data_IF_917426753317
#
_entry.id   IF_917426753317
#
_cell.length_a   1.000
_cell.length_b   1.000
_cell.length_c   1.000
_cell.angle_alpha   90.00
_cell.angle_beta   90.00
_cell.angle_gamma   90.00
#
_symmetry.space_group_name_H-M   'P 1'
#
loop_
_entity.id
_entity.type
_entity.pdbx_description
1 polymer ?
#
# COMPACT_ATOMS: atom_id res chain seq x y z
N UNK A 1 -9.76 -2.56 -15.15
CA UNK A 1 -9.80 -2.97 -13.69
C UNK A 1 -8.45 -2.89 -13.30
N UNK A 2 -7.87 -3.08 -14.08
CA UNK A 2 -6.21 -3.00 -13.32
C UNK A 2 -5.85 -1.36 -13.57
N UNK A 3 -6.03 -1.24 -14.98
CA UNK A 3 -5.51 0.50 -14.73
C UNK A 3 -5.75 1.76 -13.68
N UNK A 4 -7.13 1.10 -12.98
CA UNK A 4 -7.57 2.10 -11.81
C UNK A 4 -6.65 1.62 -10.55
N UNK A 5 -6.66 0.73 -10.18
CA UNK A 5 -5.25 0.09 -9.34
C UNK A 5 -4.38 0.79 -9.57
N UNK A 6 -4.04 0.53 -10.77
CA UNK A 6 -2.13 1.35 -10.85
C UNK A 6 -2.51 2.82 -10.86
N UNK A 7 -3.30 3.68 -11.31
CA UNK A 7 -3.51 5.16 -11.14
C UNK A 7 -3.59 5.06 -9.49
N UNK A 8 -4.60 4.55 -8.76
CA UNK A 8 -4.54 5.00 -7.35
C UNK A 8 -2.68 4.45 -6.76
N UNK A 9 -2.31 3.73 -7.28
CA UNK A 9 -0.38 3.96 -6.37
C UNK A 9 0.10 4.52 -7.09
N UNK A 10 -0.05 5.09 -8.42
CA UNK A 10 0.63 5.88 -9.31
C UNK A 10 0.52 7.62 -8.79
N UNK A 11 -0.56 7.81 -7.67
CA UNK A 11 -1.17 9.06 -7.33
C UNK A 11 -1.33 9.62 -8.01
N UNK A 12 -2.25 9.43 -8.73
CA UNK A 12 -2.19 10.05 -10.17
C UNK A 12 -3.35 11.62 -9.85
N UNK A 13 -3.11 12.48 -10.16
CA UNK A 13 -3.67 13.69 -9.88
C UNK A 13 -5.47 14.02 -10.09
N UNK A 14 -5.98 12.71 -10.21
CA UNK A 14 -7.41 12.72 -10.37
C UNK A 14 -8.18 12.86 -9.15
N UNK A 15 -9.65 13.85 -9.55
CA UNK A 15 -10.36 13.66 -8.55
C UNK A 15 -11.22 12.51 -7.40
N UNK A 16 -11.29 11.52 -8.39
CA UNK A 16 -11.41 9.99 -8.51
C UNK A 16 -10.66 9.52 -7.07
N UNK A 17 -9.32 9.58 -7.56
CA UNK A 17 -8.08 9.37 -6.53
C UNK A 17 -8.00 9.87 -5.27
N UNK A 18 -8.32 11.31 -5.03
CA UNK A 18 -8.04 11.95 -4.31
C UNK A 18 -9.47 11.64 -2.60
N UNK A 19 -10.49 11.44 -3.50
CA UNK A 19 -11.98 11.24 -2.77
C UNK A 19 -11.63 9.56 -2.66
N UNK A 20 -11.03 8.61 -3.32
CA UNK A 20 -10.97 7.44 -2.43
C UNK A 20 -10.01 7.91 -1.69
N UNK A 21 -8.89 8.07 -1.42
CA UNK A 21 -7.75 8.73 -0.29
C UNK A 21 -8.50 8.86 0.98
N UNK A 22 -9.67 9.83 0.49
CA UNK A 22 -10.23 10.54 1.78
C UNK A 22 -11.50 9.85 2.49
N UNK A 23 -12.36 9.01 1.74
CA UNK A 23 -13.32 8.22 2.00
C UNK A 23 -13.13 6.49 2.32
N UNK A 24 -12.24 6.30 1.00
CA UNK A 24 -12.43 4.72 1.10
C UNK A 24 -11.02 4.02 1.87
N UNK A 25 -9.99 4.73 1.07
CA UNK A 25 -9.03 4.34 2.06
C UNK A 25 -8.83 4.48 2.95
N UNK A 26 -8.48 5.62 3.30
CA UNK A 26 -8.52 6.22 4.75
C UNK A 26 -7.01 6.45 5.61
N UNK A 27 -6.41 6.84 4.66
CA UNK A 27 -4.76 6.45 5.00
C UNK A 27 -4.55 5.26 5.53
N UNK A 28 -5.01 3.86 5.17
CA UNK A 28 -4.49 2.63 5.31
C UNK A 28 -3.78 2.10 3.75
N UNK A 29 -3.11 1.04 4.34
CA UNK A 29 -2.27 0.55 3.24
C UNK A 29 -3.38 0.00 2.30
N UNK A 30 -3.33 0.19 1.25
CA UNK A 30 -3.83 -0.68 -0.24
C UNK A 30 -3.61 -2.02 0.39
N UNK A 31 -2.10 -2.58 -0.12
CA UNK A 31 -1.89 -3.77 0.14
C UNK A 31 -2.62 -4.73 1.14
N UNK A 32 -2.62 -3.70 2.84
CA UNK A 32 -3.06 -4.85 3.76
C UNK A 32 -4.55 -4.24 4.49
N UNK A 33 -5.25 -3.61 3.42
CA UNK A 33 -6.22 -3.50 4.28
C UNK A 33 -7.31 -3.79 3.62
N UNK A 34 -8.52 -4.73 4.78
CA UNK A 34 -9.32 -5.67 4.95
C UNK A 34 -10.52 -5.11 3.45
N UNK A 35 -11.43 -6.09 3.20
CA UNK A 35 -12.30 -5.71 1.78
C UNK A 35 -13.43 -5.81 2.67
N UNK A 36 -14.39 -4.54 2.90
CA UNK A 36 -15.73 -4.74 3.47
C UNK A 36 -16.76 -4.85 2.67
N UNK A 37 -17.47 -5.90 3.64
CA UNK A 37 -18.73 -6.52 2.35
C UNK A 37 -19.20 -5.37 1.91
N UNK A 38 -19.59 -3.98 2.61
CA UNK A 38 -20.66 -2.68 2.22
C UNK A 38 -19.94 -2.18 0.81
N UNK A 39 -18.98 -2.56 0.42
CA UNK A 39 -18.18 -1.70 -0.56
C UNK A 39 -18.59 -2.27 -1.94
N UNK A 40 -18.91 -1.20 -2.36
CA UNK A 40 -19.40 -1.87 -3.89
C UNK A 40 -18.55 -3.15 -4.69
N UNK A 41 -19.34 -3.78 -5.62
CA UNK A 41 -18.97 -4.66 -6.06
C UNK A 41 -17.02 -4.67 -6.79
N UNK A 42 -17.56 -3.04 -7.57
CA UNK A 42 -16.45 -2.72 -8.45
C UNK A 42 -14.96 -2.75 -7.57
N UNK A 43 -14.72 -1.65 -6.09
CA UNK A 43 -13.94 -1.79 -5.34
C UNK A 43 -13.22 -3.19 -4.92
N UNK A 44 -14.49 -4.24 -4.68
CA UNK A 44 -14.24 -5.78 -4.47
C UNK A 44 -13.15 -6.32 -5.44
N UNK A 45 -13.63 -6.22 -6.65
CA UNK A 45 -12.92 -6.57 -7.83
C UNK A 45 -11.54 -6.08 -7.74
N UNK A 46 -11.35 -4.56 -7.54
CA UNK A 46 -10.37 -4.13 -7.57
C UNK A 46 -9.14 -4.42 -6.88
N UNK A 47 -9.87 -4.58 -5.13
CA UNK A 47 -8.81 -5.05 -4.23
C UNK A 47 -8.35 -6.43 -4.70
N UNK A 48 -9.33 -7.36 -5.20
CA UNK A 48 -9.03 -9.03 -5.46
C UNK A 48 -8.27 -8.77 -6.53
N UNK A 49 -7.43 -7.83 -7.45
CA UNK A 49 -6.63 -7.98 -8.29
C UNK A 49 -5.14 -7.47 -7.57
N UNK A 50 -5.14 -6.68 -5.94
CA UNK A 50 -4.28 -6.71 -5.58
C UNK A 50 -3.22 -8.10 -5.69
N UNK A 51 -2.81 -8.43 -5.45
CA UNK A 51 -1.95 -10.07 -5.75
C UNK A 51 -1.42 -9.98 -7.12
N UNK A 52 -1.48 -10.02 -8.05
CA UNK A 52 -1.29 -10.23 -9.48
C UNK A 52 -0.43 -8.41 -9.60
N UNK A 53 -0.99 -7.55 -9.20
CA UNK A 53 -0.47 -6.24 -9.79
C UNK A 53 0.61 -5.83 -8.16
N UNK A 54 0.48 -6.38 -7.63
CA UNK A 54 1.58 -5.80 -6.57
C UNK A 54 3.34 -6.36 -6.54
N UNK A 55 3.49 -7.21 -7.83
CA UNK A 55 4.20 -7.41 -8.05
C UNK A 55 5.03 -6.59 -9.03
N UNK A 56 3.93 -5.93 -9.97
CA UNK A 56 4.25 -4.99 -10.88
C UNK A 56 4.48 -3.66 -10.60
N UNK A 57 4.19 -3.24 -8.67
CA UNK A 57 4.35 -1.72 -8.46
C UNK A 57 5.61 -1.61 -7.98
N UNK A 58 6.77 -2.40 -7.53
CA UNK A 58 7.80 -2.18 -7.53
C UNK A 58 8.86 -1.34 -7.85
N UNK A 59 8.26 -0.71 -8.87
CA UNK A 59 9.05 0.32 -9.70
C UNK A 59 8.15 1.89 -9.37
N UNK A 60 7.01 2.27 -9.12
CA UNK A 60 6.29 3.36 -9.02
C UNK A 60 6.50 3.94 -7.89
N UNK A 61 6.86 3.18 -6.69
CA UNK A 61 7.11 3.41 -5.26
C UNK A 61 8.13 4.23 -5.08
N UNK A 62 8.42 6.00 -5.44
CA UNK A 62 9.86 6.53 -5.60
C UNK A 62 9.78 7.20 -4.16
N UNK A 63 8.40 7.65 -3.81
CA UNK A 63 7.97 8.64 -2.85
C UNK A 63 8.25 8.20 -1.43
N UNK A 64 9.43 8.20 -0.89
CA UNK A 64 9.38 7.57 0.52
C UNK A 64 8.30 8.19 1.18
N UNK A 65 8.03 8.97 1.53
CA UNK A 65 6.32 9.81 2.07
C UNK A 65 5.24 9.20 1.93
N UNK A 66 5.21 8.50 0.95
CA UNK A 66 3.67 7.83 0.99
C UNK A 66 3.90 6.60 0.94
N UNK A 67 5.15 5.88 0.94
CA UNK A 67 5.21 4.43 1.13
C UNK A 67 5.03 3.56 2.77
N UNK A 68 4.70 2.52 2.46
CA UNK A 68 4.51 1.70 3.68
C UNK A 68 5.74 0.91 4.11
N UNK A 69 6.43 1.22 5.28
CA UNK A 69 7.33 0.09 5.52
C UNK A 69 7.58 -1.62 5.24
N UNK A 70 6.80 -1.80 5.95
CA UNK A 70 5.97 -3.08 5.83
C UNK A 70 5.52 -3.86 4.83
N UNK A 71 4.68 -2.83 4.37
CA UNK A 71 3.54 -3.80 3.16
C UNK A 71 4.37 -3.26 2.29
N UNK A 72 4.59 -2.16 1.47
CA UNK A 72 4.90 -1.99 0.49
C UNK A 72 6.33 -2.66 -0.14
N UNK A 73 6.03 -2.59 -1.80
CA UNK A 73 6.86 -3.34 -1.86
C UNK A 73 8.33 -2.60 -2.96
N UNK A 74 8.76 -1.86 -1.60
CA UNK A 74 9.51 -0.94 -1.84
C UNK A 74 11.68 -1.53 -1.68
N UNK A 75 11.58 -2.38 -0.98
CA UNK A 75 12.82 -3.41 -1.18
C UNK A 75 13.10 -4.34 -2.22
N UNK A 76 14.02 -4.63 -2.62
CA UNK A 76 14.38 -5.66 -3.58
C UNK A 76 13.80 -7.05 -3.60
N UNK A 77 13.90 -7.16 -1.90
CA UNK A 77 13.83 -8.76 -1.77
C UNK A 77 12.36 -8.78 -1.33
N UNK A 78 10.83 -7.83 -1.39
CA UNK A 78 9.66 -8.09 -1.48
C UNK A 78 9.05 -7.07 -0.08
N UNK A 79 8.11 -6.84 0.52
CA UNK A 79 7.75 -6.26 1.68
C UNK A 79 8.46 -6.54 2.89
N UNK A 80 8.95 -5.87 3.70
CA UNK A 80 9.71 -6.45 4.94
C UNK A 80 8.84 -6.99 5.47
N UNK A 81 7.57 -7.14 6.24
CA UNK A 81 6.42 -7.88 6.59
C UNK A 81 6.70 -9.75 6.01
N UNK A 82 7.08 -9.74 4.94
CA UNK A 82 7.08 -11.57 4.05
C UNK A 82 8.01 -12.02 4.35
N UNK A 83 9.40 -10.95 4.55
CA UNK A 83 10.75 -11.53 5.18
C UNK A 83 11.00 -11.70 6.49
N UNK A 84 10.71 -10.77 7.36
CA UNK A 84 11.10 -11.23 8.82
C UNK A 84 9.83 -11.08 9.72
N UNK A 85 8.32 -11.46 9.26
CA UNK A 85 7.05 -11.84 9.97
C UNK A 85 7.11 -10.89 11.12
N UNK A 86 5.45 -10.99 11.25
CA UNK A 86 5.12 -10.22 12.71
C UNK A 86 5.90 -9.97 13.10
N UNK A 87 6.35 -11.37 14.15
CA UNK A 87 7.52 -11.11 15.41
C UNK A 87 8.28 -9.64 15.40
N UNK A 88 9.24 -9.43 14.57
CA UNK A 88 10.26 -8.46 14.10
C UNK A 88 9.52 -6.60 14.39
N UNK A 89 8.09 -6.72 14.54
CA UNK A 89 7.41 -5.23 14.54
C UNK A 89 7.97 -4.82 15.84
N UNK A 90 8.07 -5.97 16.92
CA UNK A 90 7.85 -5.33 18.61
C UNK A 90 9.22 -5.69 18.97
N UNK A 91 10.37 -5.70 17.74
CA UNK A 91 12.07 -5.38 18.23
C UNK A 91 12.28 -4.71 17.95
N UNK A 92 12.08 -3.77 16.96
CA UNK A 92 12.45 -2.53 16.51
C UNK A 92 11.55 -2.00 16.73
N UNK A 93 10.03 -1.60 17.37
CA UNK A 93 9.77 -0.19 18.01
C UNK A 93 8.83 0.64 16.93
N UNK A 94 8.89 0.27 15.35
CA UNK A 94 8.18 0.45 14.45
C UNK A 94 6.85 0.11 14.07
N UNK A 95 5.95 1.29 14.25
CA UNK A 95 4.12 0.90 14.09
C UNK A 95 3.99 0.51 12.87
N UNK A 96 2.77 -0.34 12.58
CA UNK A 96 2.38 -0.83 11.25
C UNK A 96 2.11 0.00 10.01
N UNK A 97 1.84 1.25 9.95
CA UNK A 97 1.60 2.26 10.03
C UNK A 97 2.71 3.38 9.58
N UNK A 98 3.88 2.79 9.97
CA UNK A 98 5.27 3.28 9.23
C UNK A 98 5.69 3.62 8.32
N UNK A 99 6.20 4.29 7.31
CA UNK A 99 6.67 4.73 6.00
C UNK A 99 7.88 4.64 6.10
N UNK A 100 8.75 4.75 4.54
CA UNK A 100 9.61 4.21 4.51
C UNK A 100 10.27 5.83 4.40
N UNK A 101 9.93 6.60 4.85
CA UNK A 101 10.37 7.95 5.25
C UNK A 101 11.21 7.52 6.65
N UNK A 102 10.53 6.96 7.63
CA UNK A 102 11.15 6.62 8.63
C UNK A 102 12.49 5.95 9.07
N UNK A 103 12.91 5.64 8.38
CA UNK A 103 14.18 5.20 8.82
C UNK A 103 15.29 5.40 8.16
N UNK A 104 14.98 6.72 7.46
CA UNK A 104 16.05 7.52 6.46
C UNK A 104 15.86 8.32 7.20
N UNK A 105 17.05 8.54 8.64
CA UNK A 105 17.20 9.98 9.65
C UNK A 105 18.16 10.10 8.66
N UNK A 106 18.42 11.83 8.29
CA UNK A 106 19.72 12.29 7.85
C UNK A 106 20.82 12.53 8.72
#
# INVERSE_FOLDING_TARGET
MAKHLWAICSHQKSLWIKWSYLYTIKNQCLWSMNIPSSWSWTWRKLLQLRPKVRSLVRYIIGDRSSTYLWHDNWHHAGPLLDYFGHHFQLVFGIPMGAKVSCLIYR
#
